data_IF_478244957462
#
_entry.id   IF_478244957462
#
_cell.length_a   1.000
_cell.length_b   1.000
_cell.length_c   1.000
_cell.angle_alpha   90.00
_cell.angle_beta   90.00
_cell.angle_gamma   90.00
#
_symmetry.space_group_name_H-M   'P 1'
#
loop_
_entity.id
_entity.type
_entity.pdbx_description
1 polymer ?
#
# COMPACT_ATOMS: atom_id res chain seq x y z
N UNK A 1 -16.11 -11.85 -9.75
CA UNK A 1 -15.20 -11.30 -8.75
C UNK A 1 -14.50 -12.02 -8.00
N UNK A 2 -13.34 -10.78 -7.79
CA UNK A 2 -12.08 -11.47 -7.19
C UNK A 2 -11.87 -10.70 -6.05
N UNK A 3 -12.08 -10.83 -5.11
CA UNK A 3 -11.89 -10.07 -3.66
C UNK A 3 -10.53 -10.36 -3.21
N UNK A 4 -9.75 -11.40 -3.70
CA UNK A 4 -8.75 -11.51 -3.49
C UNK A 4 -7.64 -10.46 -3.96
N UNK A 5 -7.85 -9.40 -5.25
CA UNK A 5 -6.53 -8.11 -5.50
C UNK A 5 -6.81 -6.94 -4.27
N UNK A 6 -8.33 -6.93 -3.57
CA UNK A 6 -8.35 -5.94 -2.47
C UNK A 6 -7.12 -6.62 -1.63
N UNK A 7 -7.32 -7.68 -1.17
CA UNK A 7 -6.98 -8.36 0.21
C UNK A 7 -5.27 -8.00 -0.01
N UNK A 8 -4.89 -8.62 -1.32
CA UNK A 8 -3.91 -8.33 -1.87
C UNK A 8 -3.28 -6.77 -1.53
N UNK A 9 -3.89 -5.79 -2.01
CA UNK A 9 -3.50 -4.68 -1.66
C UNK A 9 -3.61 -4.28 -0.47
N UNK A 10 -3.90 -4.67 0.36
CA UNK A 10 -4.50 -4.61 1.46
C UNK A 10 -3.05 -5.06 2.09
N UNK A 11 -2.44 -6.19 1.97
CA UNK A 11 -1.84 -7.36 2.40
C UNK A 11 -0.25 -6.30 2.62
N UNK A 12 -0.20 -5.85 1.00
CA UNK A 12 0.97 -5.08 0.81
C UNK A 12 1.18 -3.57 1.30
N UNK A 13 -0.09 -2.84 1.61
CA UNK A 13 0.22 -1.68 2.40
C UNK A 13 0.42 -1.91 3.49
N UNK A 14 -0.29 -2.76 4.07
CA UNK A 14 0.80 -3.73 5.57
C UNK A 14 1.82 -3.61 5.60
N UNK A 15 2.23 -4.06 4.85
CA UNK A 15 3.81 -4.76 4.73
C UNK A 15 4.70 -3.82 5.25
N UNK A 16 3.84 -2.56 3.91
CA UNK A 16 4.93 -1.45 3.66
C UNK A 16 4.87 -0.40 5.31
N UNK A 17 3.61 -0.46 5.92
CA UNK A 17 3.44 -0.18 7.08
C UNK A 17 4.43 -0.53 7.98
N UNK A 18 4.26 -1.89 8.36
CA UNK A 18 4.69 -2.63 9.66
C UNK A 18 6.45 -2.65 9.41
N UNK A 19 6.74 -2.83 8.42
CA UNK A 19 8.36 -3.89 7.92
C UNK A 19 8.74 -2.61 7.16
N UNK A 20 8.00 -2.13 5.88
CA UNK A 20 9.45 -1.54 4.86
C UNK A 20 9.20 -0.07 5.92
N UNK A 21 8.70 0.65 6.20
CA UNK A 21 8.75 1.88 6.51
C UNK A 21 9.34 1.98 7.73
N UNK A 22 9.18 1.33 8.93
CA UNK A 22 10.02 1.39 9.96
C UNK A 22 11.61 0.96 9.83
N UNK A 23 12.19 -0.23 8.92
CA UNK A 23 12.99 -0.50 8.32
C UNK A 23 13.82 1.03 7.41
N UNK A 24 13.13 1.78 6.96
CA UNK A 24 13.93 2.90 6.62
C UNK A 24 13.72 4.18 7.38
N UNK A 25 12.80 3.88 8.42
CA UNK A 25 13.04 5.31 9.98
C UNK A 25 14.66 6.02 9.86
N UNK A 26 15.50 5.27 9.94
CA UNK A 26 16.68 5.58 10.33
C UNK A 26 17.73 5.70 9.44
N UNK A 27 17.06 5.56 7.80
CA UNK A 27 18.00 5.50 6.95
C UNK A 27 17.97 6.38 5.71
N UNK A 28 17.30 6.51 4.75
CA UNK A 28 17.31 7.46 3.81
C UNK A 28 16.05 8.18 4.12
N UNK A 29 16.09 9.78 4.38
CA UNK A 29 14.97 10.41 4.08
C UNK A 29 13.87 10.51 2.80
N UNK A 30 14.37 10.64 2.23
CA UNK A 30 13.91 10.08 0.25
C UNK A 30 13.45 8.82 -0.08
N UNK A 31 13.89 7.43 0.67
CA UNK A 31 13.31 6.77 0.59
C UNK A 31 11.96 6.43 0.97
N UNK A 32 12.08 6.79 2.31
CA UNK A 32 11.06 7.03 3.48
C UNK A 32 9.86 7.92 2.87
N UNK A 33 9.94 8.64 2.40
CA UNK A 33 8.85 9.14 1.51
C UNK A 33 8.63 8.98 0.46
N UNK A 34 9.51 8.19 -0.22
CA UNK A 34 9.01 7.70 -1.30
C UNK A 34 7.77 6.14 -1.31
N UNK A 35 8.11 5.83 0.07
CA UNK A 35 7.42 4.76 0.83
C UNK A 35 6.24 4.98 1.34
N UNK A 36 6.36 6.08 1.76
CA UNK A 36 4.86 6.77 2.40
C UNK A 36 3.96 6.82 0.69
N UNK A 37 4.51 7.73 -0.01
CA UNK A 37 4.15 8.08 -1.09
C UNK A 37 3.06 6.15 -1.84
N UNK A 38 3.94 5.30 -1.70
CA UNK A 38 3.52 3.75 -2.69
C UNK A 38 2.43 3.18 -1.13
N UNK A 39 2.37 3.50 -0.27
CA UNK A 39 1.83 3.41 0.95
C UNK A 39 -0.13 3.69 0.23
N UNK A 40 0.56 4.99 0.79
CA UNK A 40 -0.96 6.12 -0.22
C UNK A 40 -1.36 5.46 -0.83
N UNK A 41 -0.48 5.26 -2.20
CA UNK A 41 -1.49 4.61 -3.37
C UNK A 41 -2.02 3.44 -3.49
N UNK A 42 -1.18 2.65 -2.51
CA UNK A 42 -1.83 1.32 -2.27
C UNK A 42 -3.38 1.27 -1.37
N UNK A 43 -3.42 2.10 -0.31
CA UNK A 43 -4.77 2.19 0.35
C UNK A 43 -5.49 2.48 -0.73
N UNK A 44 -5.46 3.51 -1.40
CA UNK A 44 -6.69 4.10 -2.44
C UNK A 44 -6.77 3.28 -3.46
N UNK A 45 -5.74 2.24 -3.98
CA UNK A 45 -6.11 1.52 -5.05
C UNK A 45 -6.80 0.16 -3.99
N UNK A 46 -6.75 -0.12 -2.87
CA UNK A 46 -7.90 -1.06 -2.13
C UNK A 46 -8.97 -0.80 -2.18
N UNK A 47 -8.95 0.38 -1.49
CA UNK A 47 -10.54 1.08 -1.56
C UNK A 47 -11.24 1.40 -2.60
N UNK A 48 -10.47 1.68 -3.69
CA UNK A 48 -11.61 1.85 -5.12
C UNK A 48 -11.60 0.48 -5.76
N UNK A 49 -10.92 -0.09 -5.46
CA UNK A 49 -10.95 -2.24 -6.21
C UNK A 49 -12.56 -2.39 -6.07
N UNK A 50 -13.38 -2.31 -5.35
CA UNK A 50 -14.68 -2.69 -5.50
C UNK A 50 -15.23 -1.95 -6.69
N UNK A 51 -15.32 -0.58 -6.62
CA UNK A 51 -15.61 0.45 -7.78
C UNK A 51 -15.42 -0.11 -8.74
N UNK A 52 -13.95 -0.17 -8.74
CA UNK A 52 -13.45 -0.28 -10.42
C UNK A 52 -13.79 -1.59 -11.29
N UNK A 53 -14.18 -2.85 -9.96
CA UNK A 53 -14.49 -4.23 -9.91
C UNK A 53 -16.37 -3.99 -10.69
N UNK A 54 -16.69 -2.80 -10.65
CA UNK A 54 -18.28 -3.15 -11.26
C UNK A 54 -18.03 -2.66 -12.42
N UNK A 55 -17.01 -1.89 -13.60
CA UNK A 55 -17.24 -2.09 -15.13
C UNK A 55 -17.17 -3.64 -15.42
#
# INVERSE_FOLDING_TARGET
MNPSLANRLSSMAKAMEDVVIPALRNEDGIALEQAGIVLAHLRMAAEQEPYTAGY
#
